data_IF_428609465853
#
_entry.id   IF_428609465853
#
_cell.length_a   1.000
_cell.length_b   1.000
_cell.length_c   1.000
_cell.angle_alpha   90.00
_cell.angle_beta   90.00
_cell.angle_gamma   90.00
#
_symmetry.space_group_name_H-M   'P 1'
#
loop_
_entity.id
_entity.type
_entity.pdbx_description
1 polymer ?
#
# COMPACT_ATOMS: atom_id res chain seq x y z
N UNK A 1 0.12 -11.20 11.65
CA UNK A 1 -0.74 -9.58 11.65
C UNK A 1 -0.60 -9.68 9.94
N UNK A 2 -1.59 -9.44 9.47
CA UNK A 2 -1.47 -8.93 8.18
C UNK A 2 -1.59 -7.51 7.64
N UNK A 3 -0.88 -7.15 6.72
CA UNK A 3 -0.42 -5.49 6.12
C UNK A 3 -0.93 -5.60 4.84
N UNK A 4 -1.73 -4.84 3.82
CA UNK A 4 -1.80 -4.97 2.75
C UNK A 4 -1.94 -3.49 2.33
N UNK A 5 -1.27 -3.30 1.40
CA UNK A 5 -1.50 -2.00 0.62
C UNK A 5 -2.44 -2.10 -0.83
N UNK A 6 -3.51 -1.56 -1.17
CA UNK A 6 -4.49 -1.35 -2.27
C UNK A 6 -4.13 -0.23 -3.02
N UNK A 7 -3.74 -0.43 -4.13
CA UNK A 7 -3.06 0.56 -4.74
C UNK A 7 -3.78 0.11 -6.26
N UNK A 8 -3.35 1.12 -7.83
CA UNK A 8 -3.82 1.26 -8.86
C UNK A 8 -2.58 1.47 -9.87
N UNK A 9 -2.06 -0.09 -10.34
CA UNK A 9 -1.17 0.76 -11.98
C UNK A 9 -0.79 2.27 -12.21
N UNK A 10 -2.12 2.68 -12.57
CA UNK A 10 -1.85 4.47 -12.92
C UNK A 10 -1.77 5.36 -11.44
N UNK A 11 -2.15 4.95 -10.67
CA UNK A 11 -1.88 5.95 -9.45
C UNK A 11 -0.47 6.65 -9.47
N UNK A 12 -0.13 7.67 -9.99
CA UNK A 12 0.62 8.65 -9.51
C UNK A 12 1.48 8.61 -7.91
N UNK A 13 0.26 8.86 -7.23
CA UNK A 13 0.50 9.17 -5.84
C UNK A 13 0.80 7.20 -4.99
N UNK A 14 0.73 6.76 -5.68
CA UNK A 14 0.96 5.52 -5.40
C UNK A 14 2.97 4.78 -5.28
N UNK A 15 3.31 6.24 -5.80
CA UNK A 15 4.96 5.87 -6.16
C UNK A 15 5.14 5.42 -7.59
N UNK A 16 4.32 5.23 -8.34
CA UNK A 16 4.75 5.49 -9.51
C UNK A 16 5.81 3.69 -9.91
N UNK A 17 5.28 3.19 -11.45
CA UNK A 17 5.36 1.85 -11.32
C UNK A 17 6.63 1.34 -10.82
N UNK A 18 7.85 2.39 -10.64
CA UNK A 18 9.60 2.06 -10.62
C UNK A 18 9.50 2.40 -9.19
N UNK A 19 8.99 3.09 -8.22
CA UNK A 19 8.80 2.72 -6.80
C UNK A 19 7.92 1.70 -6.49
N UNK A 20 7.30 1.63 -7.20
CA UNK A 20 6.42 0.34 -6.50
C UNK A 20 7.17 -1.30 -6.82
N UNK A 21 7.98 -0.97 -7.56
CA UNK A 21 9.12 -2.32 -7.62
C UNK A 21 9.69 -2.39 -6.32
N UNK A 22 10.46 -0.87 -5.74
CA UNK A 22 11.12 -1.36 -4.57
C UNK A 22 10.63 -0.79 -3.51
N UNK A 23 8.89 -1.18 -2.99
CA UNK A 23 8.25 -1.20 -2.05
C UNK A 23 7.29 -2.19 -2.34
N UNK A 24 7.75 -3.09 -3.31
CA UNK A 24 6.51 -4.26 -3.20
C UNK A 24 7.85 -5.58 -2.76
N UNK A 25 8.68 -4.75 -2.90
CA UNK A 25 9.82 -6.10 -2.11
C UNK A 25 9.70 -5.57 -0.81
N UNK A 26 8.92 -4.74 -0.07
CA UNK A 26 8.70 -5.46 1.45
C UNK A 26 7.71 -6.44 2.07
N UNK A 27 8.67 -7.35 2.09
CA UNK A 27 7.72 -7.92 2.85
C UNK A 27 7.66 -7.42 4.82
N UNK A 28 6.93 -7.68 5.14
CA UNK A 28 5.50 -8.50 4.88
C UNK A 28 3.70 -8.14 4.30
N UNK A 29 4.04 -6.87 3.36
CA UNK A 29 3.36 -5.92 3.22
C UNK A 29 2.89 -6.71 1.48
N UNK A 30 1.35 -6.87 1.57
CA UNK A 30 1.02 -7.42 0.33
C UNK A 30 0.33 -6.46 -0.38
N UNK A 31 0.67 -6.65 -2.15
CA UNK A 31 0.23 -5.54 -2.99
C UNK A 31 -1.36 -5.71 -3.42
N UNK A 32 -2.47 -4.86 -3.64
CA UNK A 32 -3.57 -5.19 -3.77
C UNK A 32 -3.99 -3.89 -4.94
N UNK A 33 -3.91 -4.73 -5.79
CA UNK A 33 -4.41 -4.06 -6.83
C UNK A 33 -6.41 -3.37 -7.12
N UNK A 34 -6.50 -2.11 -6.70
CA UNK A 34 -8.45 -2.36 -5.96
C UNK A 34 -8.79 -1.83 -7.24
N UNK A 35 -8.10 -1.80 -8.40
CA UNK A 35 -9.14 -2.23 -9.38
C UNK A 35 -9.53 -3.42 -10.12
N UNK A 36 -9.02 -4.45 -9.38
CA UNK A 36 -9.56 -5.63 -9.94
C UNK A 36 -10.13 -6.18 -8.40
N UNK A 37 -10.38 -5.82 -7.16
CA UNK A 37 -10.67 -5.77 -6.04
C UNK A 37 -11.68 -4.90 -5.67
N UNK A 38 -12.50 -4.07 -6.61
CA UNK A 38 -13.20 -2.95 -5.96
C UNK A 38 -14.61 -3.18 -5.40
N UNK A 39 -14.90 -4.32 -4.79
CA UNK A 39 -15.51 -4.65 -4.23
C UNK A 39 -15.30 -4.60 -2.48
N UNK A 40 -14.08 -5.48 -2.80
CA UNK A 40 -13.27 -5.46 -0.98
C UNK A 40 -12.60 -3.87 -0.78
N UNK A 41 -12.17 -3.12 -1.66
CA UNK A 41 -11.91 -1.99 -1.39
C UNK A 41 -13.18 -0.85 -1.01
N UNK A 42 -14.06 -1.19 -1.62
CA UNK A 42 -15.56 -0.46 -1.06
C UNK A 42 -16.20 -1.31 0.46
N UNK A 43 -15.75 -2.51 0.58
CA UNK A 43 -16.37 -2.78 2.07
C UNK A 43 -15.29 -1.97 3.08
N UNK A 44 -14.05 -2.03 2.70
CA UNK A 44 -12.76 -1.33 3.42
C UNK A 44 -13.55 0.03 3.60
N UNK A 45 -14.22 1.06 2.92
CA UNK A 45 -14.31 2.13 2.59
C UNK A 45 -13.10 3.18 2.39
N UNK A 46 -12.79 1.95 1.38
CA UNK A 46 -11.67 3.06 0.11
C UNK A 46 -11.91 4.17 -0.60
N UNK A 47 -11.89 5.27 -0.33
CA UNK A 47 -12.08 5.88 -1.19
C UNK A 47 -10.96 7.09 -2.07
N UNK A 48 -9.98 6.85 -1.29
CA UNK A 48 -8.58 7.14 -1.76
C UNK A 48 -7.01 6.57 -1.89
N UNK A 49 -6.84 6.29 -3.11
CA UNK A 49 -5.62 5.17 -3.14
C UNK A 49 -4.07 6.26 -3.01
N UNK A 50 -3.01 5.69 -2.44
CA UNK A 50 -2.79 4.10 -1.97
C UNK A 50 -3.73 4.32 -0.70
N UNK A 51 -4.28 2.95 -0.16
CA UNK A 51 -4.50 2.93 1.26
C UNK A 51 -4.04 1.41 1.73
N UNK A 52 -3.51 1.84 3.06
CA UNK A 52 -3.09 0.74 3.85
C UNK A 52 -4.20 0.24 4.46
N UNK A 53 -4.05 -0.91 4.84
CA UNK A 53 -4.98 -2.17 5.77
C UNK A 53 -3.77 -2.55 6.80
N UNK A 54 -4.69 -2.92 7.56
CA UNK A 54 -3.88 -3.61 8.94
C UNK A 54 -5.15 -4.72 9.62
N UNK A 55 -4.60 -5.87 9.59
CA UNK A 55 -5.55 -6.72 10.09
C UNK A 55 -6.81 -6.73 9.76
N UNK A 56 -7.27 -6.10 8.43
CA UNK A 56 -8.53 -6.15 7.65
C UNK A 56 -9.30 -4.76 8.25
N UNK A 57 -8.48 -4.13 8.66
CA UNK A 57 -8.83 -2.57 8.94
C UNK A 57 -8.21 -1.43 8.51
N UNK A 58 -9.01 -0.29 7.65
CA UNK A 58 -8.10 0.47 7.05
C UNK A 58 -7.67 1.51 8.28
N UNK A 59 -6.40 1.38 7.67
CA UNK A 59 -5.76 2.22 8.50
C UNK A 59 -4.85 3.62 8.15
N UNK A 60 -5.07 3.91 6.88
CA UNK A 60 -4.80 5.36 6.36
C UNK A 60 -4.96 5.34 4.78
N UNK A 61 -5.23 6.41 4.27
CA UNK A 61 -5.27 6.65 2.74
C UNK A 61 -4.77 7.67 2.40
N UNK A 62 -4.39 7.57 0.83
CA UNK A 62 -3.57 8.65 0.22
C UNK A 62 -2.02 8.72 0.48
N UNK A 63 -1.64 9.89 0.32
CA UNK A 63 0.25 9.83 0.89
C UNK A 63 0.39 9.55 2.22
N UNK A 64 -0.62 9.46 3.46
CA UNK A 64 -0.56 9.05 4.43
C UNK A 64 -0.08 7.48 4.86
N UNK A 65 -0.66 6.48 3.79
CA UNK A 65 -0.60 5.66 3.89
C UNK A 65 0.86 4.27 3.46
N UNK A 66 1.29 5.58 2.15
CA UNK A 66 2.76 5.29 2.25
C UNK A 66 3.45 5.33 3.26
N UNK A 67 3.87 6.68 4.07
CA UNK A 67 4.22 7.17 5.13
C UNK A 67 4.02 5.86 6.25
N UNK A 68 2.76 5.87 7.07
CA UNK A 68 3.17 5.17 7.78
C UNK A 68 3.67 3.74 7.72
N UNK A 69 3.22 3.14 6.22
CA UNK A 69 3.67 1.77 5.96
C UNK A 69 5.56 2.00 6.05
N UNK A 70 6.38 3.00 5.77
CA UNK A 70 7.74 2.94 5.73
C UNK A 70 8.09 3.15 7.30
N UNK A 71 7.15 3.80 8.05
CA UNK A 71 7.43 4.00 9.64
C UNK A 71 7.56 2.09 9.96
N UNK A 72 6.60 1.84 10.05
CA UNK A 72 6.21 0.59 10.13
C UNK A 72 7.09 -0.57 9.98
N UNK A 73 7.90 -0.22 8.57
CA UNK A 73 8.69 -1.21 7.83
C UNK A 73 9.62 -0.47 7.12
N UNK A 74 10.51 -0.24 7.94
CA UNK A 74 11.53 0.69 7.69
C UNK A 74 12.56 -0.32 6.22
N UNK A 75 12.56 -0.37 5.17
CA UNK A 75 13.45 -0.79 4.26
C UNK A 75 14.74 -0.43 4.93
N UNK A 76 15.38 -1.61 5.25
CA UNK A 76 17.20 -1.71 5.53
C UNK A 76 17.51 -1.43 4.23
N UNK A 77 17.86 0.05 4.25
CA UNK A 77 18.90 0.45 3.17
C UNK A 77 20.30 -0.25 2.92
N UNK A 78 20.04 -1.20 2.11
CA UNK A 78 21.35 -2.10 1.58
C UNK A 78 22.31 -0.44 1.07
N UNK A 79 22.81 0.22 1.83
CA UNK A 79 24.30 1.14 1.39
C UNK A 79 25.01 0.42 1.45
N UNK A 80 25.56 -0.63 -0.34
CA UNK A 80 26.82 -0.96 -0.71
C UNK A 80 27.30 -0.12 -1.02
#
# INVERSE_FOLDING_TARGET
MSTELYYNPFCTACGGADKAENVRAMPPVRWIDATMHLEAAARLGITRLPALVVDGKLAAQGPRALARMRDRFPVERNVR
#
